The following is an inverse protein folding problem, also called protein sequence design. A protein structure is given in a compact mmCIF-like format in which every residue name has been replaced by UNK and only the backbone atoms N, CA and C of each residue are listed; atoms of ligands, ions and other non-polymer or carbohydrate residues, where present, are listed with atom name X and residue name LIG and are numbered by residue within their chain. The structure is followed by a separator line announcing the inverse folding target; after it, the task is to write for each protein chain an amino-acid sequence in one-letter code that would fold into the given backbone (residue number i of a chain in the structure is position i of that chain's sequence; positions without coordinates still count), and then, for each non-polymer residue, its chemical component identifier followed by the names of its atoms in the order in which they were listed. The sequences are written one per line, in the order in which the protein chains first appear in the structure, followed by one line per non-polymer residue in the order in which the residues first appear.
data_IF_881304611754
#
_entry.id   IF_881304611754
#
_cell.length_a   1.000
_cell.length_b   1.000
_cell.length_c   1.000
_cell.angle_alpha   90.00
_cell.angle_beta   90.00
_cell.angle_gamma   90.00
#
_symmetry.space_group_name_H-M   'P 1'
#
loop_
_entity.id
_entity.type
_entity.pdbx_description
1 polymer ?
#
# COMPACT_ATOMS: atom_id res chain seq x y z
N UNK A 1 -33.94 -5.01 -50.88
CA UNK A 1 -33.58 -5.75 -49.54
C UNK A 1 -32.59 -4.56 -49.04
N UNK A 2 -33.50 -4.06 -47.79
CA UNK A 2 -33.12 -2.75 -46.78
C UNK A 2 -31.83 -3.25 -45.75
N UNK A 3 -30.26 -3.26 -45.93
CA UNK A 3 -29.85 -3.82 -44.79
C UNK A 3 -29.92 -2.48 -43.60
N UNK A 4 -30.55 -2.38 -42.77
CA UNK A 4 -30.50 -1.26 -41.50
C UNK A 4 -29.09 -1.36 -40.99
N UNK A 5 -28.63 -0.23 -41.24
CA UNK A 5 -27.82 0.16 -40.40
C UNK A 5 -28.26 0.41 -38.77
N UNK A 6 -27.34 -0.85 -37.67
CA UNK A 6 -27.60 0.15 -36.44
C UNK A 6 -26.64 1.05 -35.85
N UNK A 7 -26.86 2.28 -35.60
CA UNK A 7 -26.25 3.27 -35.41
C UNK A 7 -26.03 2.92 -33.71
N UNK A 8 -24.70 2.46 -33.59
CA UNK A 8 -24.04 2.72 -32.13
C UNK A 8 -24.05 3.48 -31.44
N UNK A 9 -24.51 4.45 -30.13
CA UNK A 9 -24.23 5.72 -29.36
C UNK A 9 -22.88 5.85 -29.39
N UNK A 10 -22.37 6.71 -30.32
CA UNK A 10 -21.24 7.24 -30.04
C UNK A 10 -21.30 8.52 -28.42
N UNK A 11 -21.04 7.58 -27.87
CA UNK A 11 -20.90 8.22 -26.20
C UNK A 11 -19.42 9.13 -26.40
N UNK A 12 -19.71 10.59 -26.88
CA UNK A 12 -18.58 11.64 -26.88
C UNK A 12 -18.01 11.60 -25.55
N UNK A 13 -16.79 11.60 -25.45
CA UNK A 13 -16.22 11.50 -24.26
C UNK A 13 -16.13 12.74 -23.24
N UNK A 14 -16.90 12.30 -22.01
CA UNK A 14 -17.31 13.28 -20.69
C UNK A 14 -16.20 14.11 -20.77
N UNK A 15 -16.06 15.73 -20.63
CA UNK A 15 -14.84 16.42 -20.25
C UNK A 15 -13.95 15.70 -18.83
N UNK A 16 -13.07 15.52 -18.61
CA UNK A 16 -12.51 15.22 -17.67
C UNK A 16 -12.40 15.83 -16.71
N UNK A 17 -12.99 15.91 -15.79
CA UNK A 17 -13.12 17.04 -14.70
C UNK A 17 -11.43 16.79 -14.25
N UNK A 18 -10.75 17.95 -14.17
CA UNK A 18 -9.70 17.55 -13.16
C UNK A 18 -9.78 17.15 -11.55
N UNK A 19 -8.86 16.84 -11.46
CA UNK A 19 -8.78 16.49 -9.55
C UNK A 19 -8.71 17.55 -8.75
N UNK A 20 -9.17 17.61 -7.70
CA UNK A 20 -9.08 19.10 -6.73
C UNK A 20 -7.57 18.92 -6.05
N UNK A 21 -6.89 19.98 -6.07
CA UNK A 21 -5.34 20.10 -5.51
C UNK A 21 -5.21 20.57 -4.32
N UNK A 22 -4.61 19.76 -3.37
CA UNK A 22 -4.45 20.49 -1.99
C UNK A 22 -2.77 20.58 -2.14
N UNK A 23 -2.72 21.71 -1.42
CA UNK A 23 -0.70 22.07 -1.41
C UNK A 23 -0.82 22.30 -0.26
N UNK A 24 0.45 21.54 0.53
CA UNK A 24 1.15 21.23 1.93
C UNK A 24 1.94 22.75 1.77
N UNK A 25 1.86 23.82 2.50
CA UNK A 25 2.92 24.91 2.62
C UNK A 25 3.12 25.11 3.93
N UNK A 26 4.80 25.88 4.10
CA UNK A 26 5.20 25.97 5.23
C UNK A 26 6.24 25.95 5.35
N UNK A 27 6.75 26.20 6.58
CA UNK A 27 8.58 26.30 6.70
C UNK A 27 9.31 24.92 6.54
N UNK A 28 10.70 24.95 6.44
CA UNK A 28 11.40 23.70 6.84
C UNK A 28 11.07 23.20 8.30
N UNK A 29 11.07 21.51 8.15
CA UNK A 29 11.10 21.10 9.37
C UNK A 29 9.59 20.50 10.33
N UNK A 30 8.47 21.63 9.44
CA UNK A 30 7.11 21.39 10.45
C UNK A 30 6.44 19.63 9.81
N UNK A 31 6.92 18.91 9.14
CA UNK A 31 6.32 18.16 9.21
C UNK A 31 5.35 18.03 7.57
N UNK A 32 5.56 18.76 7.04
CA UNK A 32 4.80 18.42 5.63
C UNK A 32 5.07 17.33 4.76
N UNK A 33 6.49 16.63 4.76
CA UNK A 33 6.38 15.29 4.50
C UNK A 33 5.74 13.92 5.07
N UNK A 34 5.58 14.64 6.53
CA UNK A 34 5.06 13.26 7.17
C UNK A 34 3.89 13.40 7.04
N UNK A 35 3.13 14.60 6.99
CA UNK A 35 1.93 14.81 6.51
C UNK A 35 1.03 14.04 5.45
N UNK A 36 2.16 14.45 4.33
CA UNK A 36 2.15 13.96 2.97
C UNK A 36 2.04 12.25 3.19
N UNK A 37 3.12 12.23 3.76
CA UNK A 37 3.33 10.38 3.68
C UNK A 37 1.92 9.90 4.67
N UNK A 38 1.76 10.45 5.03
CA UNK A 38 0.19 10.30 5.93
C UNK A 38 -0.89 9.76 5.16
N UNK A 39 -1.27 10.95 4.58
CA UNK A 39 -2.56 11.31 4.01
C UNK A 39 -2.21 9.92 2.36
N UNK A 40 -1.20 9.89 1.85
CA UNK A 40 -1.23 9.18 0.75
C UNK A 40 -1.11 7.38 1.25
N UNK A 41 -0.61 7.20 2.54
CA UNK A 41 -0.82 6.07 2.75
C UNK A 41 0.84 5.38 2.59
N UNK A 42 0.92 4.08 2.68
CA UNK A 42 1.85 3.52 1.87
C UNK A 42 1.75 3.28 0.56
N UNK A 43 0.65 3.66 -0.36
CA UNK A 43 0.66 3.61 -1.97
C UNK A 43 1.70 4.61 -1.96
N UNK A 44 2.62 4.22 -2.50
CA UNK A 44 3.98 5.06 -3.33
C UNK A 44 2.79 5.76 -4.27
N UNK A 45 3.53 7.38 -4.90
CA UNK A 45 3.02 8.51 -5.59
C UNK A 45 2.63 8.04 -6.40
N UNK A 46 1.64 7.52 -7.54
CA UNK A 46 1.53 7.15 -8.80
C UNK A 46 2.11 8.51 -9.40
N UNK A 47 2.90 8.21 -9.70
CA UNK A 47 3.84 9.78 -11.35
C UNK A 47 3.02 9.35 -12.18
N UNK A 48 2.38 10.39 -12.11
CA UNK A 48 1.53 10.10 -13.82
C UNK A 48 2.23 10.93 -14.83
N UNK A 49 2.16 10.01 -16.16
CA UNK A 49 3.59 10.18 -16.74
C UNK A 49 3.09 10.77 -17.92
N UNK A 50 2.34 12.25 -17.66
CA UNK A 50 1.77 13.24 -18.78
C UNK A 50 3.43 13.72 -19.42
N UNK A 51 3.27 14.09 -20.54
CA UNK A 51 4.17 14.77 -21.17
C UNK A 51 4.14 16.24 -20.57
N UNK A 52 5.18 16.36 -19.76
CA UNK A 52 5.13 17.96 -19.54
C UNK A 52 5.37 17.69 -17.75
N UNK A 53 4.63 16.84 -17.24
CA UNK A 53 4.92 16.65 -15.42
C UNK A 53 6.39 15.99 -15.14
N UNK A 54 6.94 17.66 -14.52
CA UNK A 54 8.44 16.95 -14.42
C UNK A 54 8.27 16.01 -13.31
N UNK A 55 9.77 15.43 -13.20
CA UNK A 55 9.93 13.89 -12.56
C UNK A 55 9.70 14.21 -11.04
N UNK A 56 9.15 15.46 -10.32
CA UNK A 56 8.93 15.90 -8.77
C UNK A 56 8.26 14.89 -8.03
N UNK A 57 9.15 14.26 -7.06
CA UNK A 57 8.52 13.35 -5.83
C UNK A 57 7.38 14.42 -5.05
N UNK A 58 6.70 15.11 -5.57
CA UNK A 58 6.01 16.02 -4.63
C UNK A 58 4.55 16.11 -4.99
N UNK A 59 4.29 15.15 -5.82
CA UNK A 59 2.88 15.05 -6.42
C UNK A 59 2.01 13.38 -5.91
N UNK A 60 0.69 13.62 -5.49
CA UNK A 60 0.85 12.14 -5.26
C UNK A 60 -1.22 12.35 -5.34
N UNK A 61 -1.88 11.33 -6.36
CA UNK A 61 -3.09 11.25 -6.04
C UNK A 61 -3.61 10.03 -4.73
N UNK A 62 -4.63 11.00 -3.79
CA UNK A 62 -5.03 10.34 -3.02
C UNK A 62 -6.88 10.53 -2.95
N UNK A 63 -7.18 9.43 -1.89
CA UNK A 63 -8.64 9.64 -2.15
C UNK A 63 -8.88 9.54 -0.47
N UNK A 64 -10.40 10.24 0.16
CA UNK A 64 -10.98 10.12 1.44
C UNK A 64 -12.25 10.58 1.41
N UNK A 65 -12.77 9.01 1.70
CA UNK A 65 -14.37 9.32 2.00
C UNK A 65 -14.74 9.55 0.63
N UNK A 66 -14.48 8.45 -0.38
CA UNK A 66 -14.98 8.39 -1.73
C UNK A 66 -13.93 9.74 -2.74
N UNK A 67 -14.04 11.11 -2.55
CA UNK A 67 -13.56 11.93 -2.96
C UNK A 67 -11.91 11.49 -3.34
N UNK A 68 -11.61 11.97 -4.66
CA UNK A 68 -10.27 11.86 -5.28
C UNK A 68 -9.65 13.19 -5.33
N UNK A 69 -8.22 13.37 -4.93
CA UNK A 69 -7.79 14.97 -5.07
C UNK A 69 -6.34 14.57 -4.78
N UNK A 70 -5.58 15.46 -5.64
CA UNK A 70 -3.97 15.76 -6.12
C UNK A 70 -3.42 16.18 -4.97
N UNK A 71 -2.86 15.55 -3.94
CA UNK A 71 -2.11 16.36 -3.24
C UNK A 71 -0.33 16.17 -3.40
N UNK A 72 -0.29 17.71 -3.07
CA UNK A 72 1.50 18.63 -3.85
C UNK A 72 2.03 18.87 -2.64
N UNK A 73 3.00 18.07 -2.09
CA UNK A 73 4.33 19.02 -0.81
C UNK A 73 5.30 19.74 -1.77
N UNK A 74 4.95 21.13 -1.42
CA UNK A 74 6.14 22.11 -1.64
C UNK A 74 7.27 22.17 -1.13
N UNK A 75 7.82 21.12 -0.70
CA UNK A 75 9.04 20.58 -0.30
C UNK A 75 9.15 22.08 0.90
N UNK A 76 10.66 21.96 1.35
CA UNK A 76 11.09 23.12 2.23
C UNK A 76 11.04 24.23 1.61
N UNK A 77 10.30 24.89 0.98
CA UNK A 77 10.24 26.33 0.70
C UNK A 77 10.29 27.45 1.10
N UNK A 78 11.69 28.33 1.76
CA UNK A 78 11.87 29.21 2.18
C UNK A 78 10.96 30.24 1.24
N UNK A 79 9.77 30.56 1.52
CA UNK A 79 9.02 31.28 0.93
C UNK A 79 9.07 32.95 1.92
N UNK A 80 10.63 33.61 1.90
CA UNK A 80 11.35 34.62 2.63
C UNK A 80 12.40 35.45 1.98
N UNK A 81 12.76 34.92 0.69
CA UNK A 81 13.52 35.52 0.12
C UNK A 81 13.63 36.53 -1.09
N UNK A 82 12.80 37.74 -1.37
CA UNK A 82 12.93 38.24 -2.71
C UNK A 82 14.66 38.31 -3.53
N UNK A 83 14.93 37.38 -3.47
CA UNK A 83 16.25 37.33 -3.92
C UNK A 83 16.24 36.47 -5.07
N UNK A 84 16.65 37.44 -6.48
CA UNK A 84 16.25 36.58 -7.65
C UNK A 84 17.33 35.43 -8.68
N UNK A 85 18.06 34.84 -7.37
CA UNK A 85 18.80 33.54 -7.24
C UNK A 85 18.14 31.94 -6.80
N UNK A 86 16.38 32.51 -6.75
CA UNK A 86 15.84 31.42 -6.19
C UNK A 86 15.62 30.35 -7.80
N UNK A 87 16.42 29.34 -7.01
CA UNK A 87 16.15 28.28 -7.97
C UNK A 87 15.12 27.48 -8.99
N UNK A 88 15.02 26.54 -9.83
CA UNK A 88 14.23 25.66 -10.07
C UNK A 88 12.96 25.24 -9.18
N UNK A 89 13.24 24.81 -8.20
CA UNK A 89 12.66 24.68 -7.01
C UNK A 89 11.72 25.40 -6.09
N UNK A 90 12.29 26.35 -6.01
CA UNK A 90 11.17 28.05 -5.93
C UNK A 90 9.93 27.84 -7.09
N UNK A 91 10.06 27.82 -7.73
CA UNK A 91 9.44 28.51 -8.90
C UNK A 91 8.43 27.63 -9.18
N UNK A 92 8.63 25.71 -8.96
CA UNK A 92 8.02 24.81 -9.18
C UNK A 92 6.58 25.32 -8.04
N UNK A 93 7.34 25.57 -6.60
CA UNK A 93 5.96 25.68 -5.21
C UNK A 93 5.05 26.80 -5.66
N UNK A 94 5.93 28.14 -6.18
CA UNK A 94 4.95 28.93 -6.90
C UNK A 94 3.95 28.72 -7.34
N UNK A 95 4.08 28.11 -8.66
CA UNK A 95 2.85 26.85 -9.59
C UNK A 95 2.41 26.30 -8.68
N UNK A 96 2.56 25.59 -7.70
CA UNK A 96 1.61 24.23 -6.97
C UNK A 96 0.88 24.89 -6.33
N UNK A 97 1.55 26.30 -5.13
CA UNK A 97 0.28 27.05 -4.71
C UNK A 97 -0.65 28.04 -5.57
N UNK A 98 -0.02 28.23 -6.73
CA UNK A 98 -1.03 28.67 -7.89
C UNK A 98 -2.24 27.83 -8.23
N UNK A 99 -1.75 26.47 -9.27
CA UNK A 99 -2.80 25.62 -9.15
C UNK A 99 -3.00 25.04 -8.00
N UNK A 100 -3.38 25.55 -6.67
CA UNK A 100 -3.80 24.54 -5.68
C UNK A 100 -5.35 25.04 -5.57
N UNK A 101 -6.10 24.15 -5.44
CA UNK A 101 -7.41 24.47 -4.99
C UNK A 101 -7.66 24.95 -3.51
N UNK A 102 -6.97 24.40 -2.66
CA UNK A 102 -6.66 24.24 -1.12
C UNK A 102 -5.61 24.35 -0.96
N UNK A 103 -4.80 24.72 -0.01
CA UNK A 103 -3.81 25.34 0.99
C UNK A 103 -3.74 24.99 2.20
N UNK A 104 -2.64 23.62 2.45
CA UNK A 104 -2.85 23.33 3.76
C UNK A 104 -1.59 24.27 4.45
N UNK A 105 -1.47 25.38 5.24
CA UNK A 105 -0.87 25.84 6.21
C UNK A 105 -0.23 25.24 7.06
N UNK A 106 0.84 24.41 7.06
CA UNK A 106 1.66 23.80 8.54
C UNK A 106 2.35 24.86 9.02
N UNK A 107 2.51 24.82 10.77
CA UNK A 107 3.25 25.40 11.55
C UNK A 107 3.14 24.13 12.26
N UNK A 108 4.79 24.82 13.13
CA UNK A 108 4.85 23.92 14.17
C UNK A 108 4.30 23.79 16.20
N UNK A 109 3.65 23.26 16.39
CA UNK A 109 2.92 23.27 17.55
C UNK A 109 3.84 23.55 19.01
N UNK A 110 4.73 22.23 18.59
CA UNK A 110 5.57 22.79 19.82
C UNK A 110 7.14 23.27 19.65
N UNK A 111 7.33 24.38 18.49
CA UNK A 111 7.83 25.68 17.86
C UNK A 111 7.05 26.77 18.45
N UNK A 112 5.88 26.30 18.36
CA UNK A 112 4.71 27.52 18.72
C UNK A 112 4.72 28.70 17.03
N UNK A 113 4.35 30.17 17.21
CA UNK A 113 4.36 30.72 15.99
C UNK A 113 5.50 31.41 16.04
N UNK A 114 6.39 31.17 14.41
CA UNK A 114 7.56 31.84 14.69
C UNK A 114 7.52 33.48 13.51
N UNK A 115 8.05 34.33 13.38
CA UNK A 115 8.47 35.56 12.41
C UNK A 115 7.71 35.08 11.01
N UNK A 116 8.73 34.50 10.54
CA UNK A 116 8.83 33.01 9.50
C UNK A 116 7.45 32.54 8.75
N UNK A 117 6.59 31.88 9.78
CA UNK A 117 5.35 31.40 10.08
C UNK A 117 4.30 32.73 9.44
N UNK A 118 4.35 34.06 10.65
CA UNK A 118 3.77 34.57 10.33
C UNK A 118 4.02 35.28 8.55
N UNK A 119 5.10 35.56 8.37
CA UNK A 119 5.26 36.40 7.29
C UNK A 119 4.80 35.60 6.18
N UNK A 120 5.01 33.72 5.81
CA UNK A 120 4.11 32.72 5.38
C UNK A 120 2.87 33.47 4.96
N UNK A 121 2.20 33.34 6.24
CA UNK A 121 0.69 33.48 6.68
C UNK A 121 0.26 35.13 5.95
N UNK A 122 1.16 36.46 5.74
CA UNK A 122 0.52 37.30 5.74
C UNK A 122 0.86 37.23 3.29
N UNK A 123 1.65 36.73 3.00
CA UNK A 123 1.55 35.88 1.72
C UNK A 123 0.74 35.65 1.34
N UNK A 124 0.19 34.27 1.96
CA UNK A 124 -1.05 33.50 1.36
C UNK A 124 -1.99 33.90 1.47
N UNK A 125 -2.34 35.00 2.53
CA UNK A 125 -3.66 36.01 2.33
C UNK A 125 -3.90 36.69 1.72
N UNK A 126 -2.87 37.45 0.60
CA UNK A 126 -2.91 38.07 -0.55
C UNK A 126 -3.31 37.41 -1.32
N UNK A 127 -3.33 36.21 -1.93
CA UNK A 127 -3.90 35.45 -2.84
C UNK A 127 -5.12 34.68 -2.75
N UNK A 128 -6.20 35.39 -2.04
CA UNK A 128 -7.26 35.26 -1.68
C UNK A 128 -7.49 34.00 -2.01
N UNK A 129 -6.84 32.81 -1.91
CA UNK A 129 -7.06 31.06 -1.57
C UNK A 129 -7.50 30.54 -0.22
N UNK A 130 -8.32 29.96 -0.29
CA UNK A 130 -8.69 28.74 0.73
C UNK A 130 -7.43 28.66 1.28
N UNK A 131 -7.19 28.57 2.48
CA UNK A 131 -6.12 28.05 3.69
C UNK A 131 -6.57 27.80 4.56
N UNK A 132 -5.92 26.48 4.85
CA UNK A 132 -6.72 25.74 6.11
C UNK A 132 -4.89 25.89 7.49
N UNK A 133 -5.00 26.21 8.31
CA UNK A 133 -3.66 26.68 9.35
C UNK A 133 -3.93 24.98 9.60
N UNK A 134 -2.91 24.88 10.02
CA UNK A 134 -2.79 23.07 10.16
C UNK A 134 -1.37 23.21 11.53
N UNK A 135 -1.95 23.23 12.89
CA UNK A 135 -0.79 23.07 13.76
C UNK A 135 -0.20 21.81 13.81
N UNK A 136 0.95 21.14 13.39
CA UNK A 136 1.30 20.33 13.33
C UNK A 136 2.24 19.91 15.15
N UNK A 137 2.65 18.41 15.24
CA UNK A 137 3.11 17.65 16.41
C UNK A 137 2.42 18.13 17.61
N UNK A 138 0.71 18.57 17.49
CA UNK A 138 0.44 18.83 18.77
C UNK A 138 -0.01 17.35 19.59
N UNK A 139 0.73 16.59 20.36
CA UNK A 139 0.59 15.42 21.46
C UNK A 139 -0.08 15.78 22.31
N UNK A 140 -0.11 16.87 23.20
CA UNK A 140 -0.55 17.00 24.29
C UNK A 140 -1.25 18.25 24.00
N UNK A 141 -2.71 18.06 24.88
CA UNK A 141 -4.15 18.49 24.93
C UNK A 141 -3.83 20.40 25.39
N UNK A 142 -2.63 20.39 26.23
CA UNK A 142 -2.64 21.79 26.40
C UNK A 142 -2.09 22.71 25.98
N UNK A 143 -1.72 22.98 24.51
CA UNK A 143 -0.99 24.32 23.63
C UNK A 143 -2.01 24.96 23.64
N UNK A 144 -1.39 26.54 24.06
CA UNK A 144 -2.23 27.79 23.59
C UNK A 144 -2.52 27.68 22.02
N UNK A 145 -3.89 27.43 21.81
CA UNK A 145 -4.56 27.40 20.53
C UNK A 145 -4.78 28.89 20.04
N UNK A 146 -4.88 29.77 21.03
CA UNK A 146 -4.95 31.69 20.64
C UNK A 146 -4.22 31.86 19.83
N UNK A 147 -2.22 31.50 19.87
CA UNK A 147 -1.54 32.13 19.74
C UNK A 147 -1.89 31.70 17.99
N UNK A 148 -1.92 30.91 17.42
CA UNK A 148 -2.16 30.56 15.79
C UNK A 148 -3.17 31.51 15.07
N UNK A 149 -4.25 32.08 16.32
CA UNK A 149 -5.14 33.13 15.44
C UNK A 149 -4.66 34.29 15.20
N UNK A 150 -3.53 34.60 15.40
CA UNK A 150 -2.48 35.98 15.27
C UNK A 150 -2.01 35.22 13.49
N UNK A 151 -2.25 34.56 12.78
CA UNK A 151 -2.05 34.02 11.75
C UNK A 151 -3.10 34.68 10.67
N UNK A 152 -4.14 34.55 11.27
CA UNK A 152 -5.72 35.89 10.84
C UNK A 152 -5.84 35.00 9.82
N UNK A 153 -6.28 33.50 10.03
CA UNK A 153 -7.10 32.76 9.31
C UNK A 153 -8.31 32.12 9.95
N UNK A 154 -9.52 31.64 9.56
CA UNK A 154 -10.94 31.45 10.52
C UNK A 154 -10.70 30.03 11.02
N UNK A 155 -9.77 29.12 10.45
CA UNK A 155 -10.07 28.00 10.94
C UNK A 155 -8.49 27.29 11.44
N UNK A 156 -8.12 27.05 12.28
CA UNK A 156 -6.88 25.81 12.69
C UNK A 156 -6.98 24.63 13.43
N UNK A 157 -6.61 24.04 12.50
CA UNK A 157 -7.02 22.33 12.73
C UNK A 157 -5.26 21.69 13.58
N UNK A 158 -5.51 20.83 15.06
CA UNK A 158 -4.82 20.63 15.02
C UNK A 158 -4.32 19.12 15.20
N UNK A 159 -3.07 18.61 14.60
CA UNK A 159 -2.90 17.38 14.14
C UNK A 159 -1.40 16.79 14.76
N UNK A 160 -1.86 16.00 14.45
CA UNK A 160 -0.46 15.04 15.11
C UNK A 160 0.24 13.96 13.44
N UNK A 161 0.79 14.10 12.70
CA UNK A 161 1.00 13.88 11.21
C UNK A 161 1.55 12.33 11.85
N UNK A 162 2.66 12.45 12.84
CA UNK A 162 3.41 10.84 13.44
C UNK A 162 2.23 10.05 13.80
N UNK A 163 1.36 10.74 14.39
CA UNK A 163 0.46 9.81 15.02
C UNK A 163 -1.22 9.56 14.44
N UNK A 164 -1.08 10.39 13.42
CA UNK A 164 -2.49 10.14 13.02
C UNK A 164 -4.08 11.17 13.09
N UNK A 165 -3.61 11.96 14.33
CA UNK A 165 -4.38 12.17 15.07
C UNK A 165 -5.01 13.67 14.34
N UNK A 166 -6.46 13.97 14.36
CA UNK A 166 -7.25 15.22 13.87
C UNK A 166 -6.79 15.19 12.39
N UNK A 167 -6.01 13.97 11.44
CA UNK A 167 -5.57 13.97 10.35
C UNK A 167 -7.11 13.56 9.51
N UNK A 168 -8.24 13.25 9.58
CA UNK A 168 -9.17 12.49 9.35
C UNK A 168 -10.40 14.00 9.04
N UNK A 169 -10.58 14.93 10.14
CA UNK A 169 -11.11 16.37 10.32
C UNK A 169 -10.29 17.19 9.55
N UNK A 170 -8.76 17.36 9.61
CA UNK A 170 -8.40 18.19 8.35
C UNK A 170 -8.78 17.76 6.98
N UNK A 171 -9.03 16.14 6.64
CA UNK A 171 -9.42 15.68 5.42
C UNK A 171 -10.49 16.41 5.11
N UNK A 172 -11.27 16.33 5.91
CA UNK A 172 -13.10 16.74 5.79
C UNK A 172 -13.23 18.04 5.62
N UNK A 173 -12.66 19.01 6.46
CA UNK A 173 -12.31 20.39 5.97
C UNK A 173 -11.82 21.28 4.73
N UNK A 174 -10.94 19.79 4.53
CA UNK A 174 -10.02 20.30 3.38
C UNK A 174 -10.72 20.18 1.83
N UNK A 175 -11.34 18.91 1.99
CA UNK A 175 -12.33 18.68 0.48
C UNK A 175 -13.76 19.17 0.80
N UNK A 176 -14.10 19.91 1.96
CA UNK A 176 -15.57 20.37 1.84
C UNK A 176 -15.79 21.60 0.70
N UNK A 177 -16.64 21.41 0.07
CA UNK A 177 -17.11 22.59 -0.85
C UNK A 177 -16.11 22.53 -2.68
N UNK A 178 -15.29 21.18 -2.47
CA UNK A 178 -14.41 20.79 -3.50
C UNK A 178 -15.59 19.76 -4.35
N UNK A 179 -15.08 19.64 -5.91
CA UNK A 179 -16.00 19.06 -6.68
C UNK A 179 -15.42 17.79 -6.14
N UNK A 180 -16.54 16.79 -5.94
CA UNK A 180 -16.30 15.47 -5.66
C UNK A 180 -16.45 14.54 -6.89
N UNK A 181 -15.01 14.54 -7.07
CA UNK A 181 -14.97 13.61 -8.21
C UNK A 181 -14.60 12.52 -7.58
N UNK A 182 -15.23 11.63 -7.91
CA UNK A 182 -15.07 9.72 -7.67
C UNK A 182 -13.71 9.48 -7.96
N UNK A 183 -13.35 8.50 -7.23
CA UNK A 183 -11.29 8.43 -7.77
C UNK A 183 -12.01 7.56 -9.03
N UNK A 184 -11.40 7.46 -10.11
CA UNK A 184 -11.62 6.71 -11.19
C UNK A 184 -11.74 5.64 -10.89
N UNK A 185 -12.82 4.54 -10.39
CA UNK A 185 -13.02 3.25 -10.25
C UNK A 185 -12.17 2.33 -10.94
N UNK A 186 -11.88 2.67 -12.04
CA UNK A 186 -10.42 1.85 -12.69
C UNK A 186 -9.07 1.47 -12.26
N UNK A 187 -8.90 2.14 -11.59
CA UNK A 187 -7.59 1.90 -11.02
C UNK A 187 -7.38 1.55 -9.91
N UNK A 188 -8.63 2.13 -8.45
CA UNK A 188 -8.09 1.65 -6.91
C UNK A 188 -8.86 0.30 -6.97
N UNK A 189 -9.61 -0.10 -8.04
CA UNK A 189 -10.60 -1.26 -7.53
C UNK A 189 -10.20 -2.40 -8.36
N UNK A 190 -8.76 -2.57 -9.33
CA UNK A 190 -8.12 -3.51 -9.74
C UNK A 190 -7.15 -4.26 -8.45
N UNK A 191 -7.69 -5.59 -8.27
CA UNK A 191 -6.75 -6.68 -8.00
C UNK A 191 -5.21 -6.62 -8.18
N UNK A 192 -4.17 -5.80 -7.85
CA UNK A 192 -2.43 -5.81 -8.16
C UNK A 192 -2.18 -7.45 -7.90
N UNK A 193 -1.57 -8.08 -9.51
CA UNK A 193 -1.87 -9.40 -9.07
C UNK A 193 0.18 -9.62 -9.86
N UNK A 194 0.72 -10.39 -9.02
CA UNK A 194 2.01 -10.60 -9.50
C UNK A 194 2.36 -12.11 -9.65
N UNK A 195 2.66 -12.72 -11.22
CA UNK A 195 3.41 -14.08 -11.05
C UNK A 195 4.45 -13.99 -11.30
N UNK A 196 5.51 -14.87 -10.14
CA UNK A 196 6.22 -15.14 -9.80
C UNK A 196 6.98 -16.49 -9.56
N UNK A 197 8.17 -16.52 -9.48
CA UNK A 197 8.95 -18.23 -10.01
C UNK A 197 10.08 -17.97 -10.40
N UNK A 198 10.27 -19.36 -10.32
CA UNK A 198 11.69 -19.48 -11.22
C UNK A 198 11.32 -19.24 -12.47
N UNK A 199 12.67 -19.26 -13.29
CA UNK A 199 12.40 -19.55 -14.73
C UNK A 199 11.51 -21.07 -15.85
N UNK A 200 10.70 -20.97 -16.53
CA UNK A 200 10.45 -22.00 -17.21
C UNK A 200 9.06 -22.75 -16.43
N UNK A 201 9.11 -22.08 -15.11
CA UNK A 201 7.76 -22.94 -14.59
C UNK A 201 6.21 -22.25 -15.20
N UNK A 202 6.23 -21.73 -16.27
CA UNK A 202 4.87 -21.45 -16.91
C UNK A 202 4.42 -20.28 -16.88
N UNK A 203 5.23 -19.16 -16.24
CA UNK A 203 4.78 -18.07 -15.69
C UNK A 203 4.05 -17.03 -16.78
N UNK A 204 4.77 -17.00 -18.26
CA UNK A 204 4.43 -16.67 -19.49
C UNK A 204 3.00 -17.49 -19.95
N UNK A 205 2.91 -18.69 -19.71
CA UNK A 205 2.12 -19.73 -20.06
C UNK A 205 0.74 -19.77 -19.89
N UNK A 206 0.62 -19.33 -17.85
CA UNK A 206 -0.33 -18.30 -17.28
C UNK A 206 -0.93 -17.09 -18.06
N UNK A 207 0.38 -16.41 -17.94
CA UNK A 207 -0.48 -15.12 -18.17
C UNK A 207 -1.24 -15.11 -19.53
N UNK A 208 -0.36 -15.50 -20.84
CA UNK A 208 -0.86 -16.01 -22.26
C UNK A 208 -2.63 -16.36 -22.15
N UNK A 209 -2.80 -17.62 -21.12
CA UNK A 209 -3.75 -18.07 -20.88
C UNK A 209 -5.05 -17.13 -20.50
N UNK A 210 -4.54 -16.49 -19.31
CA UNK A 210 -5.31 -15.15 -19.19
C UNK A 210 -6.19 -13.98 -20.02
N UNK A 211 -4.90 -13.66 -20.65
CA UNK A 211 -5.22 -12.41 -21.44
C UNK A 211 -5.82 -12.74 -23.08
N UNK A 212 -5.68 -14.64 -23.39
CA UNK A 212 -6.57 -15.29 -24.67
C UNK A 212 -8.16 -15.83 -23.94
N UNK A 213 -8.37 -15.29 -22.70
CA UNK A 213 -9.67 -15.94 -22.78
C UNK A 213 -10.63 -14.73 -22.00
N UNK A 214 -9.94 -14.07 -21.18
CA UNK A 214 -10.81 -12.88 -20.37
C UNK A 214 -10.67 -11.85 -21.57
N UNK A 215 -11.47 -10.90 -21.37
CA UNK A 215 -11.66 -9.67 -22.09
C UNK A 215 -10.66 -8.67 -21.76
N UNK A 216 -9.68 -9.09 -22.52
CA UNK A 216 -8.17 -7.72 -21.78
C UNK A 216 -9.24 -6.33 -22.28
N UNK A 217 -9.13 -5.53 -21.75
CA UNK A 217 -9.94 -4.22 -21.52
C UNK A 217 -8.23 -3.50 -21.53
N UNK A 218 -7.31 -3.84 -23.46
CA UNK A 218 -6.34 -2.77 -23.68
C UNK A 218 -6.66 -1.59 -23.39
N UNK A 219 -6.50 -1.47 -22.63
CA UNK A 219 -5.87 0.15 -21.94
C UNK A 219 -4.50 0.26 -21.96
N UNK A 220 -3.52 0.17 -23.18
CA UNK A 220 -2.24 0.47 -23.31
C UNK A 220 -2.30 2.23 -22.95
N UNK A 221 -2.25 2.52 -21.67
CA UNK A 221 -2.17 3.38 -20.80
C UNK A 221 -0.80 4.26 -21.48
N UNK A 222 -0.56 4.95 -22.96
CA UNK A 222 0.83 5.97 -23.16
C UNK A 222 1.15 6.43 -22.60
N UNK A 223 2.16 6.04 -21.58
CA UNK A 223 3.01 7.41 -20.73
C UNK A 223 3.95 6.32 -19.70
N UNK A 224 3.58 5.01 -19.12
CA UNK A 224 3.94 4.95 -18.16
C UNK A 224 5.82 4.37 -18.61
N UNK A 225 6.96 5.12 -17.91
CA UNK A 225 8.27 4.71 -18.31
C UNK A 225 8.69 3.35 -18.93
N UNK A 226 9.52 3.41 -20.04
CA UNK A 226 10.50 2.12 -21.09
C UNK A 226 10.66 0.63 -20.04
N UNK A 227 10.10 1.00 -19.38
CA UNK A 227 10.45 -0.63 -18.27
C UNK A 227 9.48 -1.47 -17.48
N UNK A 228 8.11 -0.66 -17.42
CA UNK A 228 7.23 -1.89 -17.53
C UNK A 228 5.73 -1.61 -17.71
N UNK A 229 5.36 -2.65 -18.52
CA UNK A 229 3.99 -2.61 -19.12
C UNK A 229 2.85 -3.90 -18.22
N UNK A 230 2.12 -3.16 -17.41
CA UNK A 230 1.35 -3.97 -16.50
C UNK A 230 -0.21 -4.01 -17.26
N UNK A 231 -0.50 -4.82 -17.15
CA UNK A 231 -2.05 -5.54 -18.39
C UNK A 231 -3.34 -5.62 -17.44
N UNK A 232 -4.21 -5.20 -17.73
CA UNK A 232 -6.04 -5.03 -16.92
C UNK A 232 -6.27 -6.21 -17.64
N UNK A 233 -7.05 -7.09 -16.91
CA UNK A 233 -8.28 -8.01 -17.62
C UNK A 233 -9.71 -7.70 -16.53
N UNK A 234 -10.64 -8.02 -17.23
CA UNK A 234 -11.56 -8.43 -15.88
C UNK A 234 -12.12 -9.80 -16.03
N UNK A 235 -12.79 -10.33 -15.26
CA UNK A 235 -13.01 -11.51 -14.72
C UNK A 235 -14.04 -11.64 -14.12
N UNK A 236 -15.13 -12.06 -14.34
CA UNK A 236 -16.50 -11.95 -13.51
C UNK A 236 -17.16 -10.90 -12.86
N UNK A 237 -16.88 -9.71 -13.34
CA UNK A 237 -17.17 -8.53 -13.03
C UNK A 237 -15.87 -7.71 -12.07
N UNK A 238 -15.33 -8.61 -12.06
CA UNK A 238 -13.85 -7.93 -10.96
C UNK A 238 -12.63 -7.63 -12.16
N UNK A 239 -11.98 -6.54 -11.52
CA UNK A 239 -10.71 -6.09 -12.63
C UNK A 239 -9.22 -6.58 -11.99
N UNK A 240 -8.59 -7.14 -12.74
CA UNK A 240 -7.16 -7.10 -12.16
C UNK A 240 -6.55 -7.02 -12.77
N UNK A 241 -4.83 -6.60 -12.09
CA UNK A 241 -3.54 -5.38 -12.76
C UNK A 241 -2.85 -6.97 -12.41
N UNK A 242 -2.42 -7.57 -13.83
CA UNK A 242 -0.90 -7.64 -13.29
C UNK A 242 -0.40 -7.20 -13.80
N UNK A 243 0.67 -7.33 -13.00
CA UNK A 243 2.29 -6.14 -12.62
C UNK A 243 3.54 -6.83 -13.04
N UNK A 244 4.22 -6.16 -13.85
CA UNK A 244 5.45 -6.52 -14.57
C UNK A 244 5.21 -7.30 -15.46
N UNK A 245 4.23 -7.37 -16.25
CA UNK A 245 4.28 -8.48 -17.54
C UNK A 245 5.41 -8.38 -18.55
N UNK A 246 6.12 -6.94 -18.63
CA UNK A 246 7.32 -7.08 -19.44
C UNK A 246 8.08 -8.29 -19.12
N UNK A 247 8.37 -8.09 -17.83
CA UNK A 247 9.82 -8.95 -17.13
C UNK A 247 9.51 -10.51 -17.22
N UNK A 248 8.45 -10.55 -17.24
CA UNK A 248 7.67 -11.80 -17.54
C UNK A 248 7.85 -12.53 -19.73
N UNK A 249 8.23 -11.13 -20.26
CA UNK A 249 8.02 -11.65 -21.95
C UNK A 249 9.16 -11.79 -22.09
N UNK A 250 10.28 -10.78 -21.60
CA UNK A 250 11.92 -10.66 -21.67
C UNK A 250 12.39 -11.81 -21.42
N UNK A 251 12.19 -12.42 -20.58
CA UNK A 251 13.40 -13.85 -19.88
C UNK A 251 12.87 -14.79 -20.97
N UNK A 252 11.50 -14.47 -21.52
CA UNK A 252 12.02 -15.75 -22.91
C UNK A 252 13.14 -15.47 -24.35
N UNK A 253 13.70 -14.06 -24.29
CA UNK A 253 14.46 -13.76 -24.91
C UNK A 253 15.27 -13.97 -24.68
N UNK A 254 16.51 -14.45 -23.35
CA UNK A 254 17.53 -14.46 -23.30
C UNK A 254 18.17 -15.29 -22.43
N UNK A 255 18.70 -16.50 -23.10
CA UNK A 255 19.46 -17.60 -23.26
C UNK A 255 20.60 -17.66 -21.86
N UNK A 256 20.89 -16.12 -21.46
CA UNK A 256 22.08 -16.62 -20.76
C UNK A 256 22.39 -15.46 -19.17
N UNK A 257 22.29 -16.27 -18.21
CA UNK A 257 22.96 -14.92 -16.91
C UNK A 257 21.24 -15.08 -16.33
N UNK A 258 20.07 -15.72 -16.12
CA UNK A 258 18.92 -15.86 -15.61
C UNK A 258 18.58 -15.44 -14.56
N UNK A 259 19.42 -15.88 -13.57
CA UNK A 259 18.99 -16.32 -12.41
C UNK A 259 18.84 -15.08 -11.30
N UNK A 260 20.31 -14.15 -10.95
CA UNK A 260 20.14 -13.15 -10.84
C UNK A 260 18.83 -11.99 -11.19
N UNK A 261 19.04 -11.52 -12.55
CA UNK A 261 18.02 -11.06 -13.09
C UNK A 261 16.81 -11.33 -12.68
N UNK A 262 16.30 -12.70 -12.81
CA UNK A 262 15.02 -13.08 -12.39
C UNK A 262 14.68 -13.04 -10.82
N UNK A 263 15.47 -12.86 -9.72
CA UNK A 263 15.33 -12.16 -8.31
C UNK A 263 14.97 -10.91 -8.22
N UNK A 264 15.68 -10.43 -8.75
CA UNK A 264 15.49 -8.15 -9.09
C UNK A 264 14.45 -7.97 -9.55
N UNK A 265 13.84 -8.71 -10.53
CA UNK A 265 12.88 -7.76 -11.77
C UNK A 265 11.56 -8.75 -10.96
N UNK A 266 11.25 -9.89 -9.64
CA UNK A 266 10.58 -10.78 -8.78
C UNK A 266 10.66 -9.78 -7.88
N UNK A 267 11.16 -9.19 -7.22
CA UNK A 267 11.34 -8.32 -6.24
C UNK A 267 10.27 -7.12 -6.33
N UNK A 268 10.62 -6.33 -7.43
CA UNK A 268 10.02 -4.87 -8.42
C UNK A 268 8.28 -5.38 -8.47
N UNK A 269 8.29 -6.61 -8.78
CA UNK A 269 6.79 -7.24 -9.52
C UNK A 269 6.17 -7.10 -8.06
N UNK A 270 6.69 -7.87 -6.50
CA UNK A 270 6.32 -8.11 -5.37
C UNK A 270 5.61 -7.10 -5.10
N UNK A 271 6.86 -5.67 -4.84
CA UNK A 271 6.38 -4.51 -3.93
C UNK A 271 5.08 -4.04 -4.32
N UNK A 272 4.71 -4.36 -5.92
CA UNK A 272 3.59 -3.33 -6.56
C UNK A 272 2.51 -4.04 -5.90
N UNK A 273 2.42 -5.55 -5.77
CA UNK A 273 1.00 -6.78 -5.86
C UNK A 273 0.35 -6.31 -4.94
N UNK A 274 -0.89 -6.73 -4.80
CA UNK A 274 -1.98 -6.89 -3.64
C UNK A 274 -1.43 -8.17 -3.16
N UNK A 275 -1.34 -9.26 -4.19
CA UNK A 275 -1.18 -10.68 -4.15
C UNK A 275 -0.01 -11.06 -5.17
N UNK A 276 0.94 -11.78 -4.76
CA UNK A 276 1.53 -13.05 -5.38
C UNK A 276 1.58 -13.98 -5.68
N UNK A 277 1.16 -14.31 -6.94
CA UNK A 277 1.36 -15.90 -7.47
C UNK A 277 2.65 -16.70 -7.16
N UNK A 278 3.13 -17.52 -6.32
CA UNK A 278 4.20 -18.33 -6.41
C UNK A 278 4.30 -19.54 -7.27
N UNK A 279 4.51 -19.49 -8.51
CA UNK A 279 4.28 -20.58 -9.33
C UNK A 279 5.41 -21.50 -9.00
N UNK A 280 4.88 -22.50 -9.02
CA UNK A 280 5.92 -23.73 -8.88
C UNK A 280 5.55 -24.65 -10.19
N UNK A 281 6.80 -25.43 -10.15
CA UNK A 281 6.37 -26.60 -11.39
C UNK A 281 6.49 -28.12 -11.01
N UNK A 282 5.32 -28.48 -11.16
CA UNK A 282 4.88 -29.79 -11.12
C UNK A 282 5.56 -30.95 -11.38
N UNK A 283 6.21 -31.26 -12.21
CA UNK A 283 7.20 -31.50 -13.06
C UNK A 283 8.43 -31.74 -12.68
N UNK A 284 9.57 -30.93 -12.27
CA UNK A 284 10.46 -30.53 -11.45
C UNK A 284 10.62 -30.80 -9.99
N UNK A 285 9.32 -30.49 -9.57
CA UNK A 285 9.10 -30.35 -7.92
C UNK A 285 10.25 -29.19 -7.29
N UNK A 286 10.14 -29.30 -5.98
CA UNK A 286 10.69 -27.54 -5.72
C UNK A 286 12.18 -27.32 -5.52
N UNK A 287 12.57 -26.12 -5.53
CA UNK A 287 13.91 -25.87 -5.52
C UNK A 287 14.19 -24.84 -4.57
N UNK A 288 15.11 -24.41 -4.11
CA UNK A 288 16.05 -23.86 -3.10
C UNK A 288 15.62 -21.93 -3.45
N UNK A 289 15.75 -21.93 -4.71
CA UNK A 289 15.31 -20.78 -5.56
C UNK A 289 13.41 -20.47 -5.24
N UNK A 290 12.72 -21.15 -5.01
CA UNK A 290 11.09 -21.42 -5.12
C UNK A 290 11.11 -20.67 -3.27
N UNK A 291 12.01 -21.09 -2.48
CA UNK A 291 12.37 -20.85 -1.05
C UNK A 291 12.58 -19.07 -1.15
N UNK A 292 13.49 -18.78 -1.69
CA UNK A 292 14.12 -17.64 -1.97
C UNK A 292 13.14 -16.90 -2.40
N UNK A 293 12.41 -17.15 -3.42
CA UNK A 293 10.95 -16.04 -3.93
C UNK A 293 10.06 -16.12 -3.04
N UNK A 294 9.75 -17.09 -2.42
CA UNK A 294 8.77 -17.54 -1.08
C UNK A 294 8.95 -16.61 -0.36
N UNK A 295 10.33 -15.94 0.02
CA UNK A 295 11.06 -15.28 1.38
C UNK A 295 10.66 -13.71 1.07
N UNK A 296 11.35 -13.35 0.08
CA UNK A 296 10.66 -11.76 -0.71
C UNK A 296 9.49 -11.42 -0.96
N UNK A 297 8.33 -12.42 -0.96
CA UNK A 297 7.34 -12.20 -0.71
C UNK A 297 6.63 -11.84 0.80
N UNK A 298 7.09 -12.66 1.78
CA UNK A 298 6.57 -12.64 2.93
C UNK A 298 7.63 -11.30 3.59
N UNK A 299 8.72 -10.92 3.11
CA UNK A 299 9.37 -9.53 3.40
C UNK A 299 8.47 -8.19 2.98
N UNK A 300 8.28 -8.52 1.35
CA UNK A 300 7.11 -7.42 1.22
C UNK A 300 6.13 -6.87 1.74
N UNK A 301 5.47 -7.99 2.35
CA UNK A 301 4.23 -8.28 3.05
C UNK A 301 3.27 -8.21 1.79
N UNK A 302 3.80 -8.74 1.01
CA UNK A 302 2.53 -8.90 0.11
C UNK A 302 1.51 -10.52 0.64
N UNK A 303 0.49 -10.51 -0.27
CA UNK A 303 -0.99 -11.99 -0.12
C UNK A 303 0.60 -12.93 -0.97
N UNK A 304 -0.02 -13.97 -0.49
CA UNK A 304 0.46 -15.27 -1.35
C UNK A 304 -0.21 -16.25 -1.61
N UNK A 305 0.06 -16.66 -2.92
CA UNK A 305 -1.07 -17.99 -3.30
C UNK A 305 0.14 -18.37 -3.84
N UNK A 306 -0.02 -20.23 -3.51
CA UNK A 306 1.04 -20.90 -4.31
C UNK A 306 0.23 -21.70 -5.32
N UNK A 307 0.69 -21.28 -6.98
CA UNK A 307 0.12 -22.06 -7.59
C UNK A 307 1.29 -23.25 -8.66
N UNK A 308 0.88 -24.39 -8.10
CA UNK A 308 1.51 -25.42 -8.50
C UNK A 308 1.10 -25.74 -10.12
N UNK A 309 2.05 -24.90 -11.43
CA UNK A 309 1.27 -25.42 -12.39
C UNK A 309 2.23 -26.65 -13.47
N UNK A 310 1.74 -27.19 -14.74
CA UNK A 310 2.09 -28.14 -15.35
C UNK A 310 1.07 -29.79 -14.36
N UNK A 311 0.57 -29.19 -13.92
CA UNK A 311 -0.58 -30.65 -13.00
C UNK A 311 -0.52 -31.48 -13.87
N UNK A 312 -1.28 -30.91 -15.05
CA UNK A 312 -1.52 -32.11 -16.52
C UNK A 312 -0.41 -32.89 -16.32
N UNK A 313 0.48 -33.00 -16.38
CA UNK A 313 1.75 -33.58 -16.60
C UNK A 313 1.85 -34.41 -15.38
N UNK A 314 1.80 -33.84 -13.89
CA UNK A 314 1.65 -34.73 -12.49
C UNK A 314 0.80 -36.04 -12.73
N UNK A 315 -0.38 -35.42 -13.05
CA UNK A 315 -1.94 -36.21 -13.22
C UNK A 315 -1.37 -37.34 -14.40
N UNK A 316 -0.65 -37.48 -15.54
CA UNK A 316 0.02 -38.42 -16.23
C UNK A 316 1.08 -39.58 -15.69
N UNK A 317 1.73 -38.73 -14.83
CA UNK A 317 2.72 -39.64 -13.92
C UNK A 317 1.89 -40.22 -12.81
N UNK A 318 1.04 -39.79 -12.29
CA UNK A 318 -0.28 -40.69 -10.98
C UNK A 318 0.60 -40.20 -9.69
N UNK A 319 0.88 -39.17 -9.86
CA UNK A 319 1.44 -38.04 -8.80
C UNK A 319 0.25 -37.55 -7.84
N UNK A 320 0.32 -37.32 -6.71
CA UNK A 320 -0.52 -37.33 -5.40
C UNK A 320 -0.23 -35.72 -5.31
N UNK A 321 -1.52 -35.31 -5.40
CA UNK A 321 -1.31 -33.67 -4.75
C UNK A 321 -1.15 -33.67 -3.69
N UNK A 322 -1.70 -34.90 -2.46
CA UNK A 322 -1.26 -34.45 -1.04
C UNK A 322 -0.15 -34.72 -0.82
N UNK A 323 0.22 -35.65 -1.53
CA UNK A 323 2.12 -36.24 -1.31
C UNK A 323 2.82 -34.41 -1.87
N UNK A 324 2.76 -34.35 -2.93
CA UNK A 324 3.08 -32.61 -3.38
C UNK A 324 2.74 -31.43 -2.89
N UNK A 325 1.58 -31.37 -1.57
CA UNK A 325 1.24 -30.34 -0.88
C UNK A 325 1.99 -30.38 0.29
N UNK A 326 2.48 -31.95 0.60
CA UNK A 326 3.08 -32.29 1.89
C UNK A 326 4.41 -31.67 1.64
N UNK A 327 5.27 -31.79 0.65
CA UNK A 327 6.29 -31.43 -0.07
C UNK A 327 6.33 -29.55 -0.14
N UNK A 328 5.61 -29.05 -0.66
CA UNK A 328 5.31 -28.02 -0.67
C UNK A 328 5.13 -27.20 0.58
N UNK A 329 5.04 -27.82 1.87
CA UNK A 329 4.51 -27.35 3.59
C UNK A 329 5.98 -27.37 3.99
N UNK A 330 6.55 -28.87 3.66
CA UNK A 330 7.94 -29.01 4.26
C UNK A 330 8.96 -28.25 3.60
N UNK A 331 9.31 -27.48 2.43
CA UNK A 331 10.32 -26.38 1.50
C UNK A 331 9.71 -25.36 1.77
N UNK A 332 8.52 -24.52 1.83
CA UNK A 332 8.01 -23.50 2.49
C UNK A 332 7.57 -23.45 3.99
N UNK A 333 8.23 -23.69 5.13
CA UNK A 333 7.63 -23.80 6.39
C UNK A 333 7.22 -22.30 6.96
N UNK A 334 7.95 -21.67 6.45
CA UNK A 334 7.68 -20.30 6.61
C UNK A 334 5.96 -19.56 5.81
N UNK A 335 5.57 -20.08 5.09
CA UNK A 335 4.29 -19.79 4.46
C UNK A 335 3.06 -20.78 5.03
N UNK A 336 3.06 -21.53 6.05
CA UNK A 336 2.40 -22.50 5.76
C UNK A 336 0.80 -22.41 5.59
N UNK A 337 0.49 -21.01 6.02
CA UNK A 337 -1.09 -20.27 5.56
C UNK A 337 -1.36 -20.23 4.31
N UNK A 338 -0.06 -19.96 3.39
CA UNK A 338 -0.16 -19.98 1.62
C UNK A 338 -1.69 -20.77 1.39
N UNK A 339 -2.19 -21.08 0.46
CA UNK A 339 -3.11 -21.25 -0.07
C UNK A 339 -2.71 -22.03 -1.31
N UNK A 340 -2.76 -23.56 -1.49
CA UNK A 340 -1.54 -24.01 -2.64
C UNK A 340 -3.54 -24.33 -3.32
N UNK A 341 -3.00 -24.11 -4.91
CA UNK A 341 -4.15 -24.30 -6.29
C UNK A 341 -3.01 -25.01 -7.57
N UNK A 342 -3.36 -26.54 -7.63
CA UNK A 342 -3.24 -26.66 -8.73
C UNK A 342 -3.45 -26.91 -10.07
N UNK A 343 -2.81 -26.17 -10.99
CA UNK A 343 -3.21 -25.53 -12.13
C UNK A 343 -2.41 -26.26 -13.35
N UNK A 344 -3.19 -26.42 -14.32
CA UNK A 344 -2.15 -26.49 -15.97
C UNK A 344 -2.33 -25.28 -16.64
N UNK A 345 -1.57 -24.07 -16.95
CA UNK A 345 -1.35 -23.32 -18.09
C UNK A 345 -1.80 -23.88 -19.46
N UNK A 346 -1.59 -24.77 -19.73
CA UNK A 346 -1.65 -25.66 -21.24
C UNK A 346 -3.15 -25.80 -21.22
N UNK A 347 -4.03 -26.56 -20.33
CA UNK A 347 -5.19 -26.98 -20.23
C UNK A 347 -6.25 -26.08 -19.75
N UNK A 348 -6.00 -25.22 -18.65
CA UNK A 348 -6.84 -23.94 -18.37
C UNK A 348 -7.50 -24.72 -16.74
N UNK A 349 -7.07 -25.74 -16.77
CA UNK A 349 -7.43 -26.15 -15.31
C UNK A 349 -6.88 -26.03 -14.14
N UNK A 350 -7.85 -25.49 -12.82
CA UNK A 350 -7.33 -24.61 -12.10
C UNK A 350 -7.45 -23.52 -12.18
N UNK A 351 -7.47 -22.68 -13.28
CA UNK A 351 -7.57 -21.32 -13.44
C UNK A 351 -8.54 -20.63 -12.23
N UNK A 352 -9.40 -21.36 -12.34
CA UNK A 352 -10.70 -20.42 -11.76
C UNK A 352 -10.11 -20.51 -10.23
N UNK A 353 -10.25 -21.86 -9.77
CA UNK A 353 -9.82 -21.86 -8.22
C UNK A 353 -8.31 -20.61 -8.23
N UNK A 354 -7.01 -20.82 -8.82
CA UNK A 354 -6.26 -19.45 -8.32
C UNK A 354 -7.08 -18.10 -8.27
N UNK A 355 -7.87 -17.55 -9.09
CA UNK A 355 -8.65 -16.56 -9.12
C UNK A 355 -9.57 -16.45 -7.28
N UNK A 356 -10.19 -17.91 -7.24
CA UNK A 356 -11.02 -17.84 -6.10
C UNK A 356 -9.78 -17.72 -5.00
N UNK A 357 -8.63 -18.24 -4.44
CA UNK A 357 -8.33 -17.92 -3.64
C UNK A 357 -7.08 -16.75 -3.23
N UNK A 358 -6.79 -16.02 -4.75
CA UNK A 358 -6.58 -14.34 -5.31
C UNK A 358 -7.41 -13.61 -4.28
N UNK A 359 -8.54 -13.78 -4.67
CA UNK A 359 -9.69 -12.96 -4.26
C UNK A 359 -9.84 -13.20 -2.32
N UNK A 360 -9.63 -14.33 -2.10
CA UNK A 360 -10.07 -14.83 -0.64
C UNK A 360 -8.54 -13.92 0.31
N UNK A 361 -7.50 -14.26 -0.51
CA UNK A 361 -6.09 -13.59 -0.11
C UNK A 361 -6.13 -11.82 0.54
N UNK A 362 -6.96 -11.69 -1.24
CA UNK A 362 -7.01 -9.84 -1.08
C UNK A 362 -7.75 -9.34 -0.16
N UNK A 363 -9.23 -10.22 0.30
CA UNK A 363 -10.13 -9.75 1.02
C UNK A 363 -9.83 -10.08 2.75
N UNK A 364 -8.62 -10.79 2.65
CA UNK A 364 -8.29 -11.12 4.14
C UNK A 364 -6.97 -9.94 4.57
N UNK A 365 -6.31 -9.91 3.64
CA UNK A 365 -4.94 -8.48 3.52
C UNK A 365 -6.39 -7.14 4.43
N UNK A 366 -7.38 -6.81 3.55
CA UNK A 366 -8.16 -5.80 4.38
C UNK A 366 -8.72 -5.94 5.44
N UNK A 367 -8.75 -7.34 6.18
CA UNK A 367 -9.66 -7.17 6.97
C UNK A 367 -9.17 -6.98 8.43
N UNK A 368 -10.48 -6.07 9.01
CA UNK A 368 -10.10 -5.39 10.54
C UNK A 368 -10.73 -6.28 11.70
N UNK A 369 -9.45 -6.54 12.64
CA UNK A 369 -10.61 -6.96 14.24
C UNK A 369 -10.54 -5.66 14.99
N UNK A 370 -11.53 -5.89 15.44
CA UNK A 370 -12.11 -5.38 16.73
C UNK A 370 -10.99 -4.96 17.87
N UNK A 371 -10.83 -3.84 18.01
CA UNK A 371 -9.80 -3.85 19.54
C UNK A 371 -10.28 -4.48 20.48
N UNK A 372 -11.36 -4.88 21.28
CA UNK A 372 -11.99 -6.03 22.08
C UNK A 372 -11.85 -7.02 22.03
N UNK A 373 -12.41 -7.60 20.64
CA UNK A 373 -12.07 -8.83 20.59
C UNK A 373 -10.56 -9.10 19.85
N UNK A 374 -9.65 -8.69 19.64
CA UNK A 374 -8.03 -8.69 20.13
C UNK A 374 -7.83 -8.80 21.45
N UNK A 375 -8.10 -8.44 22.38
CA UNK A 375 -7.75 -8.13 23.47
C UNK A 375 -7.88 -9.04 24.62
N UNK A 376 -9.17 -9.89 24.24
CA UNK A 376 -9.50 -11.25 24.73
C UNK A 376 -9.18 -12.15 24.11
N UNK A 377 -8.38 -12.19 22.46
CA UNK A 377 -7.33 -13.16 22.41
C UNK A 377 -6.65 -12.97 23.07
N UNK A 378 -5.50 -12.01 22.96
CA UNK A 378 -4.63 -12.07 23.91
C UNK A 378 -4.40 -12.26 25.10
N UNK A 379 -5.45 -12.03 25.94
CA UNK A 379 -5.85 -12.46 27.56
C UNK A 379 -5.78 -14.00 27.36
N UNK A 380 -6.89 -14.41 26.93
CA UNK A 380 -6.73 -16.19 26.42
C UNK A 380 -5.25 -17.04 25.95
N UNK A 381 -4.78 -16.26 24.84
CA UNK A 381 -3.59 -16.88 24.67
C UNK A 381 -1.94 -16.44 25.74
N UNK A 382 -2.32 -15.70 26.77
CA UNK A 382 -1.41 -15.14 27.92
C UNK A 382 -1.56 -16.41 28.78
N UNK A 383 -3.04 -16.65 28.91
CA UNK A 383 -3.14 -17.83 30.23
C UNK A 383 -3.01 -18.87 29.77
N UNK A 384 -2.83 -18.92 28.39
CA UNK A 384 -2.47 -21.19 27.94
C UNK A 384 -1.08 -21.08 27.35
N UNK A 385 -0.29 -20.29 27.53
CA UNK A 385 1.61 -19.55 27.21
C UNK A 385 1.67 -18.12 27.64
N UNK A 386 2.32 -18.14 28.55
CA UNK A 386 2.81 -16.90 29.38
C UNK A 386 4.33 -16.49 28.62
N UNK A 387 4.57 -15.28 28.15
CA UNK A 387 5.62 -14.93 27.52
C UNK A 387 6.80 -15.42 28.83
N UNK A 388 7.99 -15.90 28.19
CA UNK A 388 9.39 -16.15 28.80
C UNK A 388 9.72 -14.95 29.60
N UNK A 389 10.06 -14.96 30.79
CA UNK A 389 10.74 -13.49 31.94
C UNK A 389 11.70 -13.34 31.15
N UNK A 390 12.13 -11.95 30.97
CA UNK A 390 13.33 -10.94 30.20
C UNK A 390 14.60 -11.89 31.09
N UNK A 391 15.59 -10.97 30.44
CA UNK A 391 17.20 -11.66 31.29
C UNK A 391 17.34 -11.31 32.79
N UNK A 392 16.37 -10.06 33.19
CA UNK A 392 16.19 -9.82 34.48
C UNK A 392 15.19 -10.66 35.35
N UNK A 393 15.16 -12.11 34.93
CA UNK A 393 14.05 -12.94 35.45
C UNK A 393 12.45 -12.37 35.83
N UNK A 394 12.28 -10.80 35.53
CA UNK A 394 11.06 -10.38 35.95
C UNK A 394 9.89 -10.43 34.42
N UNK A 395 8.63 -11.06 34.67
CA UNK A 395 7.57 -11.66 33.94
C UNK A 395 7.27 -10.27 32.89
N UNK A 396 7.29 -10.80 31.73
CA UNK A 396 6.53 -10.05 30.35
C UNK A 396 5.05 -10.17 30.68
N UNK A 397 4.86 -9.35 30.63
CA UNK A 397 3.02 -9.15 30.35
C UNK A 397 2.66 -8.48 29.26
N UNK A 398 1.55 -9.02 28.48
CA UNK A 398 0.67 -7.94 27.46
C UNK A 398 -0.22 -7.29 28.48
N UNK A 399 0.20 -6.02 27.79
CA UNK A 399 -1.29 -4.95 28.43
C UNK A 399 -2.38 -4.89 27.62
N UNK A 400 -1.88 -4.49 26.21
CA UNK A 400 -2.46 -3.45 25.53
C UNK A 400 -2.78 -4.03 24.00
N UNK A 401 -3.51 -5.09 23.22
CA UNK A 401 -3.22 -5.18 21.48
C UNK A 401 -4.02 -4.36 20.74
N UNK A 402 -3.64 -3.22 19.54
CA UNK A 402 -4.76 -3.04 18.47
C UNK A 402 -3.96 -3.20 17.07
N UNK A 403 -5.17 -3.50 16.44
CA UNK A 403 -4.94 -3.53 14.97
C UNK A 403 -4.27 -1.90 14.18
N UNK A 404 -3.14 -1.64 13.69
CA UNK A 404 -2.61 -0.24 13.49
C UNK A 404 -2.57 -0.35 11.78
N UNK A 405 -2.57 -1.52 11.49
CA UNK A 405 -2.50 -1.61 9.50
C UNK A 405 -3.50 -2.93 9.38
N UNK A 406 -3.66 -2.62 8.33
CA UNK A 406 -4.15 -3.59 7.26
C UNK A 406 -3.05 -3.07 5.83
N UNK A 407 -3.04 -4.60 4.97
CA UNK A 407 -2.27 -4.57 3.64
C UNK A 407 -0.90 -4.33 3.80
N UNK A 408 -0.11 -5.22 4.71
CA UNK A 408 -0.42 -6.43 5.45
C UNK A 408 -1.26 -6.05 6.91
N UNK A 409 -1.81 -7.12 7.19
CA UNK A 409 -2.17 -6.75 9.07
C UNK A 409 -1.57 -6.56 9.82
N UNK A 410 -0.91 -5.61 10.56
CA UNK A 410 -0.46 -5.05 11.47
C UNK A 410 -0.84 -4.74 12.89
N UNK A 411 -0.04 -5.52 13.94
CA UNK A 411 -1.06 -5.49 15.51
C UNK A 411 0.22 -4.47 16.31
N UNK A 412 -0.10 -3.90 16.84
CA UNK A 412 0.61 -3.76 17.94
C UNK A 412 0.35 -4.39 19.24
N UNK A 413 1.04 -4.27 19.94
CA UNK A 413 1.03 -4.98 21.33
C UNK A 413 2.07 -4.36 22.21
N UNK A 414 1.39 -3.59 23.18
CA UNK A 414 2.22 -2.60 24.62
C UNK A 414 2.81 -4.01 25.60
N UNK A 415 3.87 -4.07 26.36
CA UNK A 415 4.22 -5.14 26.92
C UNK A 415 4.54 -3.80 28.30
N UNK A 416 4.78 -4.64 29.51
CA UNK A 416 4.96 -4.34 30.55
C UNK A 416 6.75 -3.63 30.85
N UNK A 417 7.53 -4.27 30.27
CA UNK A 417 9.21 -4.38 30.16
C UNK A 417 9.37 -4.09 28.49
N UNK A 418 10.65 -3.03 28.58
CA UNK A 418 11.36 -2.68 27.73
C UNK A 418 12.11 -3.79 26.76
N UNK A 419 11.77 -4.75 26.50
CA UNK A 419 12.40 -5.79 25.81
C UNK A 419 11.35 -6.54 24.59
N UNK A 420 11.71 -6.87 23.92
CA UNK A 420 11.39 -7.81 23.02
C UNK A 420 10.82 -8.77 23.24
N UNK A 421 9.64 -9.33 22.53
CA UNK A 421 9.35 -10.90 23.17
C UNK A 421 9.87 -11.55 22.05
N UNK A 422 10.45 -13.02 22.73
CA UNK A 422 11.08 -13.88 21.92
C UNK A 422 10.38 -13.86 20.54
N UNK A 423 11.58 -14.64 19.24
CA UNK A 423 10.73 -14.93 18.22
C UNK A 423 9.58 -15.79 18.20
N UNK A 424 9.90 -17.11 19.07
CA UNK A 424 9.02 -17.83 19.17
C UNK A 424 7.49 -17.30 19.84
N UNK A 425 7.73 -16.66 20.60
CA UNK A 425 6.25 -16.40 21.37
C UNK A 425 5.60 -15.63 20.28
N UNK A 426 6.37 -14.42 19.87
CA UNK A 426 5.78 -13.62 18.48
C UNK A 426 5.19 -14.62 17.31
N UNK A 427 5.64 -15.88 17.17
CA UNK A 427 5.31 -17.25 15.78
C UNK A 427 3.83 -17.23 16.99
N UNK A 428 3.84 -17.47 17.99
CA UNK A 428 2.87 -18.23 18.54
C UNK A 428 1.37 -17.64 19.02
N UNK A 429 1.64 -16.13 19.36
CA UNK A 429 0.88 -14.71 18.79
C UNK A 429 -0.02 -14.43 17.53
N UNK A 430 1.28 -14.44 16.50
CA UNK A 430 0.89 -14.70 14.93
C UNK A 430 -0.63 -16.05 14.59
N UNK A 431 -0.03 -16.84 15.20
CA UNK A 431 -0.71 -18.05 14.96
C UNK A 431 -2.52 -18.03 15.51
N UNK A 432 -2.19 -17.95 16.99
CA UNK A 432 -3.47 -17.48 17.64
C UNK A 432 -4.11 -16.49 16.88
N UNK A 433 -3.68 -15.40 16.14
CA UNK A 433 -4.23 -14.12 15.36
C UNK A 433 -4.93 -15.02 14.33
N UNK A 434 -4.54 -15.73 13.46
CA UNK A 434 -4.24 -15.99 11.93
C UNK A 434 -5.66 -17.56 12.76
N UNK A 435 -5.92 -18.46 13.45
CA UNK A 435 -6.55 -18.84 13.80
C UNK A 435 -7.97 -18.65 14.01
N UNK A 436 -7.66 -17.37 15.22
CA UNK A 436 -9.01 -16.98 15.70
C UNK A 436 -9.86 -15.84 14.31
N UNK A 437 -8.82 -15.11 13.52
CA UNK A 437 -9.16 -14.37 13.12
C UNK A 437 -9.59 -14.75 10.99
N UNK A 438 -8.53 -16.01 11.46
CA UNK A 438 -8.53 -16.21 9.23
C UNK A 438 -6.81 -15.42 9.37
N UNK A 439 -6.88 -14.62 8.13
CA UNK A 439 -5.87 -13.76 7.11
C UNK A 439 -5.17 -15.22 6.62
N UNK A 440 -5.91 -16.04 5.81
CA UNK A 440 -5.57 -17.18 5.01
C UNK A 440 -4.36 -16.24 3.82
N UNK A 441 -3.46 -16.80 3.50
CA UNK A 441 -2.18 -16.40 2.61
C UNK A 441 -1.51 -15.01 2.58
N UNK A 442 -2.17 -14.16 4.10
CA UNK A 442 -1.06 -13.12 4.16
C UNK A 442 -0.70 -13.06 5.88
N UNK A 443 0.39 -12.26 5.33
CA UNK A 443 1.74 -12.72 6.28
C UNK A 443 1.02 -11.48 7.57
N UNK A 444 1.07 -11.80 8.74
CA UNK A 444 0.76 -10.94 9.88
C UNK A 444 2.43 -10.40 10.78
N UNK A 445 1.80 -9.27 11.06
CA UNK A 445 3.20 -8.17 10.90
C UNK A 445 3.23 -8.06 12.60
N UNK A 446 3.59 -8.58 13.86
CA UNK A 446 3.00 -8.16 15.17
C UNK A 446 4.93 -6.78 15.43
N UNK A 447 4.07 -5.99 15.74
CA UNK A 447 4.93 -4.50 16.41
C UNK A 447 4.99 -4.49 18.12
N UNK A 448 5.87 -5.09 18.77
CA UNK A 448 6.12 -4.59 19.92
C UNK A 448 6.33 -2.91 20.54
N UNK A 449 5.21 -2.66 21.73
CA UNK A 449 5.41 -1.49 22.14
C UNK A 449 6.05 -1.36 23.66
N UNK A 450 6.96 -0.51 24.01
CA UNK A 450 6.99 -0.15 25.64
C UNK A 450 6.14 0.46 25.95
N UNK A 451 5.38 0.35 27.41
CA UNK A 451 4.91 1.59 28.16
C UNK A 451 6.07 1.81 28.64
N UNK A 452 6.37 3.11 28.76
CA UNK A 452 6.80 4.08 29.66
C UNK A 452 6.76 3.81 31.43
N UNK A 453 7.48 3.59 32.58
CA UNK A 453 6.59 3.12 33.52
C UNK A 453 6.52 4.90 33.81
N UNK A 454 5.01 5.27 34.45
CA UNK A 454 5.16 6.55 34.87
C UNK A 454 6.03 6.60 35.98
N UNK A 455 6.81 7.59 36.32
CA UNK A 455 7.49 7.51 37.52
C UNK A 455 6.76 7.70 38.67
N UNK A 456 6.65 7.09 39.62
CA UNK A 456 5.71 7.04 41.35
C UNK A 456 5.54 8.47 41.43
N UNK A 457 5.23 9.23 41.53
CA UNK A 457 5.05 10.78 42.04
C UNK A 457 5.04 10.70 44.05
#
# INVERSE_FOLDING_TARGET
LLVSAVKLPTRVPETMIPLPRVALVGRPNVGKSTLFNRICGRRKAITDGRPGSTRDRNYAQSSWQGHAFELVDTGGLLLGSDDPLLGPAAVQAERAIEEADVLLFLVDGRAGLLPDDEAIGRRLRRRGKRVLVVVNKTESREEDRSEFARLGFDEAHFVSAEHGQGVGDLLDAALAGLPNVAPEEDEAAAVSLALVGRPNVGKSSILNRLLGRERAVVSAIPGTTRDSVDEVFERKGRRYRLVDTAGIRKVRLLKENVDHVSVVQSRRAIERAHVAVLVLDAEEGLREMDATIGGEILEAGAGVVIGVNKWDVAIEKKTSQRAFETDVREHLKFLPWAPVVFLSARTGRGLAALFDAVDRVHAARGARVTTGELNRLLARATEANAPKADKGNQPVRILFGSQIGTAPPTFAVSINHPVDLHFSYRRYLENRIREAFGFEGTPIRLKVKHRPRRPRS
#
